data_IF_457566607549
#
_entry.id   IF_457566607549
#
_cell.length_a   1.000
_cell.length_b   1.000
_cell.length_c   1.000
_cell.angle_alpha   90.00
_cell.angle_beta   90.00
_cell.angle_gamma   90.00
#
_symmetry.space_group_name_H-M   'P 1'
#
loop_
_entity.id
_entity.type
_entity.pdbx_description
1 polymer ?
#
# COMPACT_ATOMS: atom_id res chain seq x y z
N UNK A 1 -11.64 -16.45 -22.57
CA UNK A 1 -11.58 -16.08 -23.49
C UNK A 1 -11.27 -14.19 -22.86
N UNK A 2 -10.07 -13.78 -23.55
CA UNK A 2 -9.45 -12.54 -23.02
C UNK A 2 -9.96 -11.39 -23.50
N UNK A 3 -10.46 -10.64 -23.37
CA UNK A 3 -10.92 -9.12 -24.48
C UNK A 3 -9.96 -8.27 -23.95
N UNK A 4 -9.10 -7.69 -25.12
CA UNK A 4 -8.16 -6.51 -25.56
C UNK A 4 -8.94 -5.56 -26.38
N UNK A 5 -8.90 -4.61 -25.86
CA UNK A 5 -9.73 -3.12 -26.20
C UNK A 5 -8.45 -2.32 -26.52
N UNK A 6 -8.35 -1.84 -27.06
CA UNK A 6 -7.37 -1.01 -28.46
C UNK A 6 -8.46 0.50 -28.98
N UNK A 7 -8.21 1.26 -28.12
CA UNK A 7 -8.71 2.53 -28.57
C UNK A 7 -7.59 4.36 -28.86
N UNK A 8 -7.02 4.38 -29.80
CA UNK A 8 -6.43 5.81 -29.61
C UNK A 8 -7.30 7.28 -29.82
N UNK A 9 -7.11 8.02 -28.88
CA UNK A 9 -7.32 9.03 -29.06
C UNK A 9 -6.67 10.00 -29.07
N UNK A 10 -6.41 11.41 -29.36
CA UNK A 10 -5.34 12.33 -29.10
C UNK A 10 -6.04 13.11 -27.92
N UNK A 11 -4.66 13.34 -27.30
CA UNK A 11 -4.90 14.20 -25.99
C UNK A 11 -4.99 15.86 -26.35
N UNK A 12 -6.24 16.13 -25.05
CA UNK A 12 -5.02 17.27 -24.19
C UNK A 12 -4.95 16.95 -22.77
N UNK A 13 -4.07 16.89 -22.21
CA UNK A 13 -3.87 17.06 -20.69
C UNK A 13 -4.52 16.09 -19.84
N UNK A 14 -3.88 14.69 -19.75
CA UNK A 14 -4.20 14.03 -18.66
C UNK A 14 -4.32 14.59 -17.79
N UNK A 15 -5.39 14.34 -16.83
CA UNK A 15 -5.05 14.18 -15.51
C UNK A 15 -5.10 12.79 -14.90
N UNK A 16 -4.08 12.45 -14.90
CA UNK A 16 -3.44 10.80 -14.45
C UNK A 16 -3.79 10.35 -13.26
N UNK A 17 -5.08 9.74 -13.33
CA UNK A 17 -5.41 8.71 -12.48
C UNK A 17 -4.72 7.68 -12.70
N UNK A 18 -3.55 7.61 -11.63
CA UNK A 18 -2.62 6.08 -11.75
C UNK A 18 -3.27 5.38 -10.24
N UNK A 19 -4.22 4.68 -10.68
CA UNK A 19 -4.54 3.55 -9.93
C UNK A 19 -3.61 2.85 -9.06
N UNK A 20 -2.66 2.81 -8.36
CA UNK A 20 -1.75 2.32 -8.13
C UNK A 20 -1.94 1.30 -6.47
N UNK A 21 -2.39 0.53 -6.81
CA UNK A 21 -2.76 -0.44 -5.34
C UNK A 21 -1.78 -0.40 -4.56
N UNK A 22 -1.93 0.32 -3.83
CA UNK A 22 -0.95 0.18 -1.99
C UNK A 22 -2.23 0.47 -1.14
N UNK A 23 -2.44 -0.56 0.00
CA UNK A 23 -3.31 -0.76 0.81
C UNK A 23 -3.57 0.48 1.57
N UNK A 24 -4.66 0.99 2.13
CA UNK A 24 -4.85 1.82 2.55
C UNK A 24 -4.49 3.57 1.92
N UNK A 25 -5.73 3.37 0.70
CA UNK A 25 -5.08 4.94 0.06
C UNK A 25 -6.21 5.71 0.26
N UNK A 26 -6.27 6.86 1.31
CA UNK A 26 -7.37 8.08 1.53
C UNK A 26 -7.13 9.33 0.12
N UNK A 27 -7.87 8.66 -0.67
CA UNK A 27 -8.09 10.49 -2.10
C UNK A 27 -8.52 11.43 -1.73
N UNK A 28 -8.02 12.57 -1.62
CA UNK A 28 -8.75 13.65 -1.81
C UNK A 28 -8.98 13.77 -3.47
N UNK A 29 -10.13 13.68 -3.93
CA UNK A 29 -10.20 14.22 -5.63
C UNK A 29 -10.32 15.25 -5.80
N UNK A 30 -10.76 16.18 -5.17
CA UNK A 30 -10.94 17.70 -5.68
C UNK A 30 -9.55 18.65 -5.70
N UNK A 31 -8.53 17.86 -6.30
CA UNK A 31 -6.79 18.58 -6.60
C UNK A 31 -7.09 19.43 -7.89
N UNK A 32 -8.12 20.22 -8.04
CA UNK A 32 -8.22 20.65 -9.53
C UNK A 32 -8.29 22.36 -9.18
N UNK A 33 -8.28 22.57 -8.14
CA UNK A 33 -8.79 24.19 -8.19
C UNK A 33 -7.86 25.46 -7.30
N UNK A 34 -6.92 24.09 -6.45
CA UNK A 34 -6.23 25.33 -5.25
C UNK A 34 -4.42 24.27 -4.97
N UNK A 35 -3.69 24.97 -5.74
CA UNK A 35 -2.33 23.87 -6.30
C UNK A 35 -1.79 24.12 -4.57
N UNK A 36 -2.02 22.88 -4.23
CA UNK A 36 -1.23 22.10 -2.86
C UNK A 36 -0.48 20.95 -3.82
N UNK A 37 0.60 20.45 -3.24
CA UNK A 37 1.49 19.59 -4.04
C UNK A 37 1.63 18.32 -2.63
N UNK A 38 1.58 17.07 -4.09
CA UNK A 38 1.83 15.95 -3.57
C UNK A 38 2.40 15.50 -2.47
N UNK A 39 3.48 16.28 -1.18
CA UNK A 39 3.69 15.64 -0.14
C UNK A 39 2.22 15.67 0.86
N UNK A 40 0.88 16.03 0.70
CA UNK A 40 0.05 16.25 1.74
C UNK A 40 -0.55 14.79 1.85
N UNK A 41 -0.11 13.54 0.55
CA UNK A 41 -0.55 12.30 0.99
C UNK A 41 0.73 11.26 0.89
N UNK A 42 1.41 11.60 0.83
CA UNK A 42 2.65 11.04 1.67
C UNK A 42 3.13 11.25 2.71
N UNK A 43 2.88 12.37 3.38
CA UNK A 43 2.55 12.40 4.47
C UNK A 43 1.89 11.67 5.64
N UNK A 44 0.87 11.85 4.79
CA UNK A 44 -0.20 10.59 5.35
C UNK A 44 0.28 9.03 5.90
N UNK A 45 0.74 8.76 5.00
CA UNK A 45 1.86 6.87 5.73
C UNK A 45 2.40 7.31 6.72
N UNK A 46 2.40 8.10 7.33
CA UNK A 46 3.96 8.41 8.09
C UNK A 46 3.77 8.02 9.67
N UNK A 47 2.48 7.87 10.15
CA UNK A 47 2.10 7.68 11.36
C UNK A 47 1.25 6.90 12.16
N UNK A 48 0.85 5.43 11.37
CA UNK A 48 0.04 4.82 10.97
C UNK A 48 0.27 3.85 12.39
N UNK A 49 1.01 4.28 13.57
CA UNK A 49 2.21 3.73 14.41
C UNK A 49 2.37 3.54 15.74
N UNK A 50 1.71 4.08 16.65
CA UNK A 50 1.85 3.89 17.83
C UNK A 50 0.94 3.14 18.27
N UNK A 51 0.54 1.73 17.91
CA UNK A 51 -0.07 0.98 18.38
C UNK A 51 0.41 -0.04 19.34
N UNK A 52 0.00 -0.15 20.66
CA UNK A 52 0.76 -1.32 21.31
C UNK A 52 0.89 -3.02 20.75
N UNK A 53 2.04 -3.41 20.96
CA UNK A 53 2.58 -4.76 20.84
C UNK A 53 1.51 -5.83 20.95
N UNK A 54 1.09 -6.62 19.72
CA UNK A 54 1.18 -7.98 20.11
C UNK A 54 1.55 -8.86 20.63
N UNK A 55 0.92 -8.73 22.16
CA UNK A 55 1.30 -9.77 23.05
C UNK A 55 0.65 -11.08 22.61
N UNK A 56 0.70 -12.09 22.26
CA UNK A 56 0.51 -13.40 21.87
C UNK A 56 -0.12 -13.86 22.95
N UNK A 57 -0.22 -13.70 24.00
CA UNK A 57 -0.89 -14.54 25.59
C UNK A 57 -1.88 -14.08 25.83
N UNK A 58 -2.55 -12.99 25.25
CA UNK A 58 -3.54 -12.59 25.54
C UNK A 58 -4.22 -12.31 24.77
N UNK A 59 -5.68 -12.48 23.78
CA UNK A 59 -6.23 -12.13 22.72
C UNK A 59 -6.74 -10.59 23.29
N UNK A 60 -5.79 -9.28 22.46
CA UNK A 60 -5.88 -8.27 22.70
C UNK A 60 -7.48 -7.91 22.47
N UNK A 61 -8.12 -7.47 23.08
CA UNK A 61 -9.65 -7.14 22.63
C UNK A 61 -9.62 -5.93 21.63
N UNK A 62 -8.36 -5.84 20.73
CA UNK A 62 -8.18 -5.23 19.59
C UNK A 62 -9.28 -5.34 17.95
N UNK A 63 -9.99 -4.35 17.72
CA UNK A 63 -10.62 -4.78 16.15
C UNK A 63 -9.88 -4.37 15.36
N UNK A 64 -9.70 -5.05 13.86
CA UNK A 64 -9.11 -4.61 12.93
C UNK A 64 -10.22 -3.17 12.54
N UNK A 65 -10.94 -2.82 12.66
CA UNK A 65 -11.13 -1.38 12.57
C UNK A 65 -10.92 -0.55 13.72
N UNK A 66 -10.63 -0.57 15.11
CA UNK A 66 -9.66 0.11 15.74
C UNK A 66 -8.52 0.26 15.33
N UNK A 67 -7.74 -0.44 15.01
CA UNK A 67 -6.24 -0.40 14.40
C UNK A 67 -5.78 0.51 13.36
N UNK A 68 -7.18 0.07 12.59
CA UNK A 68 -7.59 0.88 11.69
C UNK A 68 -7.81 2.48 11.41
N UNK A 69 -8.39 2.62 12.29
CA UNK A 69 -9.01 3.87 12.74
C UNK A 69 -7.42 4.78 13.70
N UNK A 70 -6.90 4.48 14.74
CA UNK A 70 -5.88 4.63 15.24
C UNK A 70 -5.18 5.10 13.71
N UNK A 71 -4.47 4.09 13.37
CA UNK A 71 -3.83 4.21 11.92
C UNK A 71 -3.67 5.43 11.25
N UNK A 72 -5.34 5.37 10.68
CA UNK A 72 -5.54 6.77 10.13
C UNK A 72 -5.96 8.00 10.81
N UNK A 73 -6.01 8.05 11.90
CA UNK A 73 -6.02 9.63 13.04
C UNK A 73 -4.98 10.11 12.86
N UNK A 74 -3.48 9.13 12.93
CA UNK A 74 -2.14 9.81 12.69
C UNK A 74 -1.74 10.01 11.47
N UNK A 75 -2.30 9.13 10.44
CA UNK A 75 -1.94 9.56 9.43
C UNK A 75 -2.46 10.90 8.43
N UNK A 76 -3.99 11.46 8.80
CA UNK A 76 -4.20 12.76 8.85
C UNK A 76 -3.46 13.88 9.69
N UNK A 77 -2.77 13.49 10.56
CA UNK A 77 -2.25 14.64 11.22
C UNK A 77 -0.71 14.61 10.89
N UNK A 78 -0.18 13.45 10.55
CA UNK A 78 1.13 13.58 9.86
C UNK A 78 0.77 14.53 8.31
N UNK A 79 -0.13 14.36 7.69
CA UNK A 79 -0.72 14.64 6.52
C UNK A 79 -0.91 16.41 6.47
N UNK A 80 -1.40 16.87 7.68
CA UNK A 80 -1.80 18.21 8.11
C UNK A 80 -3.04 18.13 7.48
N UNK A 81 -3.97 17.06 7.25
CA UNK A 81 -5.02 17.34 6.36
C UNK A 81 -6.04 16.74 7.56
N UNK A 82 -7.45 17.67 7.48
CA UNK A 82 -8.36 17.67 8.77
C UNK A 82 -8.96 16.45 8.27
N UNK A 83 -10.25 15.42 9.19
CA UNK A 83 -11.10 14.17 8.95
C UNK A 83 -12.21 14.55 7.95
N UNK A 84 -12.38 15.93 7.80
CA UNK A 84 -13.20 16.51 6.61
C UNK A 84 -12.98 16.63 5.50
N UNK A 85 -11.42 16.69 5.06
CA UNK A 85 -10.87 16.45 3.77
C UNK A 85 -10.78 15.35 3.50
N UNK A 86 -11.26 14.96 3.92
CA UNK A 86 -11.03 12.77 3.21
C UNK A 86 -12.48 13.06 2.24
N UNK A 87 -12.28 12.81 1.26
CA UNK A 87 -13.39 12.14 0.25
C UNK A 87 -13.91 10.66 0.55
N UNK A 88 -12.26 10.09 0.46
CA UNK A 88 -12.92 8.74 0.12
C UNK A 88 -11.86 7.58 1.03
N UNK A 89 -12.31 6.79 1.58
CA UNK A 89 -11.63 5.50 2.31
C UNK A 89 -11.66 4.18 2.01
N UNK A 90 -10.66 3.66 1.76
CA UNK A 90 -10.41 1.94 1.02
C UNK A 90 -9.80 1.41 2.23
N UNK A 91 -10.58 0.31 2.59
CA UNK A 91 -10.28 -0.49 3.59
C UNK A 91 -9.71 -1.65 2.97
N UNK A 92 -8.05 -2.19 2.85
CA UNK A 92 -8.02 -3.19 2.54
C UNK A 92 -7.70 -4.12 3.63
N UNK A 93 -8.43 -5.38 3.59
CA UNK A 93 -8.32 -6.29 4.64
C UNK A 93 -8.95 -7.70 3.82
N UNK A 94 -8.07 -9.07 4.49
CA UNK A 94 -8.33 -10.90 4.48
C UNK A 94 -9.44 -10.87 5.79
N UNK A 95 -9.65 -10.67 6.36
CA UNK A 95 -10.05 -10.53 8.01
C UNK A 95 -10.29 -9.68 8.61
N UNK A 96 -12.09 -8.86 8.05
CA UNK A 96 -12.67 -8.17 8.65
C UNK A 96 -13.22 -8.33 9.71
N UNK A 97 -13.43 -7.30 10.69
CA UNK A 97 -14.39 -7.97 12.27
C UNK A 97 -15.81 -8.42 11.63
N UNK A 98 -16.08 -7.95 10.50
CA UNK A 98 -17.60 -8.18 9.82
C UNK A 98 -18.08 -9.49 8.72
N UNK A 99 -18.56 -9.67 8.73
CA UNK A 99 -18.82 -10.58 7.32
C UNK A 99 -19.14 -9.64 6.03
N UNK A 100 -19.46 -8.59 6.00
CA UNK A 100 -19.58 -7.46 4.96
C UNK A 100 -18.64 -6.14 5.34
N UNK A 101 -17.81 -6.21 5.65
CA UNK A 101 -16.95 -5.57 5.96
C UNK A 101 -16.71 -4.22 6.89
N UNK A 102 -15.69 -3.50 6.96
CA UNK A 102 -15.55 -2.44 8.29
C UNK A 102 -15.60 -0.89 7.83
N UNK A 103 -14.90 -0.79 6.38
CA UNK A 103 -15.16 0.43 6.02
C UNK A 103 -16.30 1.66 6.41
N UNK A 104 -17.19 1.30 6.50
CA UNK A 104 -18.23 2.52 7.10
C UNK A 104 -18.05 2.52 8.37
N UNK A 105 -17.53 1.68 9.68
CA UNK A 105 -17.89 1.35 10.58
C UNK A 105 -16.11 2.37 11.21
N UNK A 106 -14.69 1.97 10.14
CA UNK A 106 -13.90 3.22 10.28
C UNK A 106 -14.48 4.73 9.95
N UNK A 107 -14.95 5.15 8.86
CA UNK A 107 -15.52 6.10 8.31
C UNK A 107 -16.47 6.86 9.71
N UNK A 108 -17.12 6.35 10.40
CA UNK A 108 -17.83 6.30 11.51
C UNK A 108 -17.20 6.48 12.55
N UNK A 109 -16.37 5.78 12.73
CA UNK A 109 -15.11 5.62 13.88
C UNK A 109 -14.35 6.95 13.73
N UNK A 110 -13.96 7.76 12.50
CA UNK A 110 -13.11 8.81 12.25
C UNK A 110 -13.45 9.96 12.03
N UNK A 111 -15.32 9.99 12.52
CA UNK A 111 -15.76 10.85 12.78
C UNK A 111 -15.59 12.28 11.86
N UNK A 112 -15.67 11.69 10.31
CA UNK A 112 -15.73 12.67 9.17
C UNK A 112 -17.03 13.24 8.86
N UNK A 113 -17.15 14.41 9.19
CA UNK A 113 -18.50 14.83 9.03
C UNK A 113 -19.32 15.08 7.88
N UNK A 114 -18.90 14.84 6.68
CA UNK A 114 -18.97 14.99 5.59
C UNK A 114 -19.59 13.81 4.83
N UNK A 115 -19.37 12.37 5.44
CA UNK A 115 -19.63 11.30 5.06
C UNK A 115 -18.45 11.07 3.72
N UNK A 116 -17.38 10.84 3.70
CA UNK A 116 -16.32 10.47 2.78
C UNK A 116 -17.05 9.09 2.04
N UNK A 117 -16.71 8.71 1.24
CA UNK A 117 -17.13 7.06 0.71
C UNK A 117 -16.18 6.53 0.95
N UNK A 118 -16.57 5.19 1.69
CA UNK A 118 -16.28 3.91 2.05
C UNK A 118 -16.28 2.59 1.72
N UNK A 119 -15.23 1.84 1.02
CA UNK A 119 -14.78 0.89 0.91
C UNK A 119 -14.45 -0.40 0.98
N UNK A 120 -14.90 -1.56 1.36
CA UNK A 120 -13.70 -2.48 1.28
C UNK A 120 -13.28 -2.72 0.06
N UNK A 121 -12.14 -3.53 0.34
CA UNK A 121 -11.22 -4.09 -0.61
C UNK A 121 -10.98 -5.49 -0.60
N UNK A 122 -11.01 -6.61 -0.57
CA UNK A 122 -10.80 -7.71 -0.27
C UNK A 122 -9.81 -8.10 -2.00
N UNK A 123 -8.43 -8.35 -1.50
CA UNK A 123 -7.83 -9.16 -2.97
C UNK A 123 -7.60 -10.84 -1.81
N UNK A 124 -8.80 -11.61 -1.91
CA UNK A 124 -8.57 -13.28 -1.61
C UNK A 124 -9.17 -14.21 -2.48
N UNK A 125 -9.00 -15.20 -2.39
CA UNK A 125 -10.03 -15.87 -2.49
C UNK A 125 -11.12 -16.55 -1.69
N UNK A 126 -12.42 -16.45 -1.74
CA UNK A 126 -13.57 -16.79 -1.24
C UNK A 126 -13.35 -17.72 0.12
N UNK A 127 -13.90 -16.74 1.09
CA UNK A 127 -13.33 -17.44 2.70
C UNK A 127 -14.22 -18.99 2.47
N UNK A 128 -12.78 -20.06 2.79
CA UNK A 128 -13.63 -21.15 3.93
C UNK A 128 -12.46 -21.00 4.99
N UNK A 129 -13.60 -21.27 5.98
CA UNK A 129 -13.15 -20.99 7.50
C UNK A 129 -12.51 -22.41 7.51
N UNK A 130 -11.72 -23.17 6.93
CA UNK A 130 -10.23 -23.40 6.80
C UNK A 130 -8.91 -22.71 6.97
N UNK A 131 -7.94 -23.10 7.85
CA UNK A 131 -6.83 -22.56 7.76
C UNK A 131 -6.10 -22.19 6.68
N UNK A 132 -5.23 -21.09 6.84
CA UNK A 132 -4.51 -20.66 5.37
C UNK A 132 -3.68 -21.60 4.78
N UNK A 133 -4.03 -21.63 3.76
CA UNK A 133 -3.43 -22.65 3.05
C UNK A 133 -2.14 -21.91 2.27
N UNK A 134 -0.93 -21.93 1.93
CA UNK A 134 0.48 -21.42 1.28
C UNK A 134 1.44 -22.58 0.38
N UNK A 135 0.98 -22.57 -0.72
CA UNK A 135 1.94 -23.05 -1.56
C UNK A 135 2.98 -22.24 -1.90
N UNK A 136 4.32 -22.59 -0.78
CA UNK A 136 5.88 -21.56 -1.19
C UNK A 136 6.27 -21.69 -2.31
N UNK A 137 6.39 -22.86 -3.29
CA UNK A 137 7.26 -22.88 -3.85
C UNK A 137 6.64 -22.24 -5.18
N UNK A 138 5.31 -22.19 -5.39
CA UNK A 138 4.70 -21.69 -5.89
C UNK A 138 4.45 -20.26 -6.06
N UNK A 139 4.50 -19.96 -5.30
CA UNK A 139 4.46 -18.29 -4.72
C UNK A 139 5.66 -18.03 -4.89
N UNK A 140 6.74 -18.34 -4.64
CA UNK A 140 8.04 -17.76 -4.52
C UNK A 140 8.48 -17.76 -6.58
N UNK A 141 8.16 -19.20 -7.03
CA UNK A 141 8.23 -18.81 -8.55
C UNK A 141 7.90 -17.93 -8.97
N UNK A 142 6.33 -17.64 -8.64
CA UNK A 142 5.33 -16.57 -9.82
C UNK A 142 5.95 -15.73 -8.71
N UNK A 143 6.31 -14.54 -7.40
CA UNK A 143 6.78 -13.98 -7.12
C UNK A 143 8.05 -12.92 -7.63
N UNK A 144 9.39 -13.90 -8.08
CA UNK A 144 10.25 -13.98 -8.80
C UNK A 144 10.25 -13.31 -10.44
N UNK A 145 9.17 -14.36 -11.07
CA UNK A 145 8.85 -13.51 -12.59
C UNK A 145 7.80 -12.15 -12.43
N UNK A 146 7.16 -12.23 -11.89
CA UNK A 146 5.87 -11.35 -11.98
C UNK A 146 6.32 -10.34 -11.45
N UNK A 147 7.16 -9.82 -10.40
CA UNK A 147 7.35 -8.91 -9.60
C UNK A 147 7.74 -7.95 -10.42
N UNK A 148 9.31 -8.66 -10.92
CA UNK A 148 10.64 -7.74 -11.57
C UNK A 148 9.93 -6.97 -12.93
N UNK A 149 8.78 -7.98 -13.86
CA UNK A 149 8.54 -7.45 -14.95
C UNK A 149 7.47 -6.26 -14.68
N UNK A 150 6.71 -6.43 -13.47
CA UNK A 150 5.52 -5.97 -12.87
C UNK A 150 6.74 -4.22 -13.17
N UNK A 151 7.45 -4.07 -12.20
CA UNK A 151 8.12 -2.55 -11.72
C UNK A 151 9.34 -2.62 -13.49
N UNK A 152 9.70 -3.25 -13.89
CA UNK A 152 10.19 -2.90 -15.02
C UNK A 152 9.41 -2.16 -15.72
N UNK A 153 7.93 -2.82 -15.88
CA UNK A 153 6.96 -2.41 -16.73
C UNK A 153 6.07 -0.50 -16.24
N UNK A 154 6.33 -0.84 -15.10
CA UNK A 154 6.11 1.09 -14.49
C UNK A 154 7.22 1.23 -14.55
N UNK A 155 8.42 1.60 -14.74
CA UNK A 155 9.41 2.33 -14.85
C UNK A 155 9.67 2.82 -16.25
N UNK A 156 9.36 1.79 -16.98
CA UNK A 156 9.00 2.17 -18.67
C UNK A 156 7.76 3.24 -18.90
N UNK A 157 6.72 2.67 -18.20
CA UNK A 157 5.96 3.90 -18.22
C UNK A 157 6.30 5.11 -17.30
N UNK A 158 7.13 5.61 -16.47
CA UNK A 158 7.65 7.06 -15.72
C UNK A 158 8.48 7.29 -16.36
N UNK A 159 9.21 6.71 -17.68
CA UNK A 159 10.11 6.64 -18.35
C UNK A 159 11.85 7.23 -17.15
N UNK A 160 11.87 6.05 -17.10
CA UNK A 160 12.88 6.13 -15.81
C UNK A 160 13.59 4.73 -15.68
N UNK A 161 14.78 5.09 -15.77
CA UNK A 161 15.66 3.92 -15.74
C UNK A 161 16.02 3.30 -14.59
N UNK A 162 15.99 1.90 -14.08
CA UNK A 162 15.99 1.05 -12.89
C UNK A 162 17.38 1.15 -12.50
N UNK A 163 18.76 1.92 -12.91
CA UNK A 163 19.44 2.82 -11.81
C UNK A 163 18.94 3.86 -11.31
N UNK A 164 17.98 4.82 -11.67
CA UNK A 164 16.80 5.68 -10.52
C UNK A 164 16.57 5.71 -9.28
N UNK A 165 16.27 3.59 -9.13
CA UNK A 165 15.81 3.79 -8.01
C UNK A 165 16.62 3.99 -6.76
N UNK A 166 16.18 4.87 -5.50
CA UNK A 166 16.90 5.03 -4.29
C UNK A 166 16.06 3.40 -3.20
N UNK A 167 15.43 3.07 -3.91
CA UNK A 167 14.99 1.90 -2.77
C UNK A 167 13.91 1.25 -3.09
N UNK A 168 13.97 -0.06 -2.74
CA UNK A 168 13.13 -0.82 -3.23
C UNK A 168 12.45 -1.60 -2.19
N UNK A 169 10.92 -1.64 -2.08
CA UNK A 169 9.95 -1.43 -1.20
C UNK A 169 9.23 -2.55 -1.66
N UNK A 170 8.54 -3.89 -1.00
CA UNK A 170 8.44 -4.72 -1.46
C UNK A 170 7.29 -5.33 -0.36
N UNK A 171 6.08 -5.75 -0.77
CA UNK A 171 5.95 -6.74 0.26
C UNK A 171 6.56 -7.78 1.24
N UNK A 172 6.51 -7.60 2.40
CA UNK A 172 7.47 -8.35 3.41
C UNK A 172 7.40 -9.64 3.53
N UNK A 173 7.95 -10.45 1.95
CA UNK A 173 7.99 -11.59 1.79
C UNK A 173 8.54 -12.17 0.39
N UNK A 174 9.75 -12.94 0.56
CA UNK A 174 10.47 -13.07 -0.93
C UNK A 174 11.29 -12.34 -0.93
N UNK A 175 11.59 -11.14 -0.02
CA UNK A 175 12.60 -10.16 -0.87
C UNK A 175 13.88 -10.42 -1.74
N UNK A 176 14.77 -11.51 -0.64
CA UNK A 176 16.11 -11.47 -1.33
C UNK A 176 15.79 -11.98 -2.88
N UNK A 177 14.82 -13.24 -2.91
CA UNK A 177 14.82 -13.66 -4.67
C UNK A 177 14.37 -13.08 -5.48
N UNK A 178 13.60 -11.86 -4.99
CA UNK A 178 12.93 -10.37 -6.41
C UNK A 178 14.26 -9.55 -6.51
N UNK A 179 14.86 -9.34 -5.13
CA UNK A 179 15.89 -8.12 -4.97
C UNK A 179 17.10 -8.55 -6.05
N UNK A 180 17.85 -9.83 -5.93
CA UNK A 180 18.86 -10.71 -6.84
C UNK A 180 18.44 -10.54 -8.09
N UNK A 181 17.04 -11.29 -8.53
CA UNK A 181 16.66 -11.57 -10.04
C UNK A 181 16.91 -10.15 -10.52
N UNK A 182 16.32 -8.69 -9.64
CA UNK A 182 16.29 -7.35 -10.14
C UNK A 182 17.83 -6.67 -10.54
N UNK A 183 18.80 -7.37 -9.51
CA UNK A 183 20.37 -6.98 -9.57
C UNK A 183 20.43 -5.78 -8.56
N UNK A 184 19.28 -5.65 -8.09
CA UNK A 184 19.31 -4.43 -6.53
C UNK A 184 20.20 -5.01 -5.44
N UNK A 185 20.92 -4.16 -4.83
CA UNK A 185 21.91 -4.79 -4.38
C UNK A 185 20.97 -4.61 -2.41
N UNK A 186 20.99 -5.52 -1.73
CA UNK A 186 20.34 -5.62 -0.27
C UNK A 186 20.24 -4.13 0.51
N UNK A 187 20.97 -3.16 0.57
CA UNK A 187 21.30 -2.09 1.20
C UNK A 187 20.22 -1.43 0.74
N UNK A 188 19.61 -1.68 -0.46
CA UNK A 188 18.90 -0.85 -1.35
C UNK A 188 17.73 -0.77 -1.06
N UNK A 189 17.45 -2.22 -0.18
CA UNK A 189 15.82 -3.02 0.09
C UNK A 189 15.23 -2.51 1.31
N UNK A 190 14.39 -1.66 1.39
CA UNK A 190 13.47 -1.77 2.47
C UNK A 190 13.13 -2.69 3.48
N UNK A 191 13.32 -3.64 4.28
CA UNK A 191 12.93 -4.63 5.31
C UNK A 191 13.32 -4.28 6.42
N UNK A 192 11.74 -4.66 7.53
CA UNK A 192 11.45 -4.57 8.57
C UNK A 192 11.49 -6.37 9.28
N UNK A 193 10.97 -7.10 7.90
CA UNK A 193 10.76 -8.44 8.23
C UNK A 193 11.02 -8.58 9.20
N UNK A 194 12.62 -8.91 10.03
CA UNK A 194 13.08 -9.32 11.23
C UNK A 194 12.03 -8.99 12.69
N UNK A 195 11.62 -7.66 12.45
CA UNK A 195 10.80 -7.03 13.79
C UNK A 195 9.42 -7.18 13.29
N UNK A 196 8.71 -7.35 12.34
CA UNK A 196 7.21 -7.98 12.74
C UNK A 196 7.00 -8.86 11.84
N UNK A 197 7.73 -9.55 11.09
CA UNK A 197 7.22 -10.52 9.65
C UNK A 197 6.33 -9.90 8.62
N UNK A 198 5.16 -10.94 8.37
CA UNK A 198 4.91 -10.74 7.46
C UNK A 198 3.15 -10.15 7.73
N UNK A 199 2.93 -8.69 7.54
CA UNK A 199 1.85 -7.59 7.77
C UNK A 199 0.78 -8.18 6.95
N UNK A 200 0.44 -8.66 5.67
CA UNK A 200 0.06 -8.98 4.89
C UNK A 200 -0.22 -7.15 4.25
N UNK A 201 -1.50 -6.93 4.13
CA UNK A 201 -1.53 -4.96 3.33
C UNK A 201 -0.72 -3.98 4.30
N UNK A 202 -0.55 -4.22 5.50
CA UNK A 202 0.25 -3.84 6.15
C UNK A 202 1.68 -3.29 6.24
N UNK A 203 2.38 -4.75 5.28
CA UNK A 203 3.53 -5.01 5.03
C UNK A 203 4.51 -3.51 4.48
N UNK A 204 4.04 -2.86 2.82
CA UNK A 204 4.49 -2.29 2.60
C UNK A 204 4.39 -0.22 3.53
N UNK A 205 3.51 -0.39 4.04
CA UNK A 205 3.09 1.10 4.80
C UNK A 205 4.27 1.27 5.72
N UNK A 206 3.66 -0.05 6.54
CA UNK A 206 4.87 -0.11 8.16
C UNK A 206 6.30 0.01 7.46
N UNK A 207 6.79 -0.58 6.84
CA UNK A 207 7.85 -0.72 6.00
C UNK A 207 8.62 0.94 5.55
N UNK A 208 7.56 1.37 5.02
CA UNK A 208 8.17 3.04 4.77
C UNK A 208 8.17 3.97 5.48
N UNK A 209 6.88 3.92 6.44
CA UNK A 209 7.13 4.63 7.40
C UNK A 209 8.30 4.40 8.19
N UNK A 210 8.54 3.03 8.86
CA UNK A 210 10.07 2.80 9.30
C UNK A 210 11.17 3.40 8.84
N UNK A 211 11.43 3.56 7.71
CA UNK A 211 12.58 3.53 6.33
C UNK A 211 12.54 5.49 6.73
N UNK A 212 11.12 5.64 6.65
CA UNK A 212 11.54 7.40 6.22
C UNK A 212 11.32 8.00 7.83
N UNK A 213 11.30 7.47 9.39
CA UNK A 213 11.31 7.83 10.29
C UNK A 213 13.08 7.71 10.94
N UNK A 214 13.31 6.88 10.79
CA UNK A 214 15.13 6.56 10.95
C UNK A 214 15.76 7.45 10.12
N UNK A 215 14.66 7.84 8.88
CA UNK A 215 15.87 8.85 7.92
C UNK A 215 16.51 8.27 6.70
N UNK A 216 16.32 6.87 6.50
CA UNK A 216 16.76 6.21 5.49
C UNK A 216 16.36 6.85 3.99
N UNK A 217 14.78 7.09 4.24
CA UNK A 217 14.35 7.98 2.89
C UNK A 217 13.93 9.16 3.33
N UNK A 218 14.34 10.10 2.07
CA UNK A 218 14.39 11.18 2.49
C UNK A 218 13.84 11.48 1.02
N UNK A 219 13.33 13.38 1.41
CA UNK A 219 12.71 14.22 0.46
C UNK A 219 13.54 13.73 -1.22
N UNK A 220 13.15 13.73 -2.24
CA UNK A 220 13.57 13.41 -3.51
C UNK A 220 14.12 12.02 -3.96
N UNK A 221 13.98 11.22 -3.04
CA UNK A 221 14.14 9.96 -3.07
C UNK A 221 13.20 8.97 -4.11
N UNK A 222 13.29 8.29 -5.40
CA UNK A 222 12.59 7.50 -6.09
C UNK A 222 12.44 5.71 -5.51
N UNK A 223 11.10 5.72 -5.35
CA UNK A 223 10.65 4.48 -4.86
C UNK A 223 9.80 3.45 -5.52
N UNK A 224 10.67 2.64 -5.62
CA UNK A 224 9.90 1.19 -6.34
C UNK A 224 9.31 0.03 -5.61
N UNK A 225 7.91 0.46 -5.25
CA UNK A 225 7.00 -0.42 -4.71
C UNK A 225 6.51 -1.55 -4.97
N UNK A 226 6.28 -2.75 -4.82
CA UNK A 226 5.25 -3.49 -5.57
C UNK A 226 4.89 -4.30 -4.20
N UNK A 227 3.18 -5.05 -4.08
CA UNK A 227 2.99 -5.97 -3.78
C UNK A 227 2.04 -6.80 -4.52
N UNK A 228 2.58 -7.89 -3.88
CA UNK A 228 1.47 -9.75 -4.34
C UNK A 228 1.16 -10.41 -3.43
N UNK A 229 -0.08 -11.29 -3.46
CA UNK A 229 -0.93 -12.03 -2.42
C UNK A 229 -1.61 -12.83 -3.19
N UNK A 230 -2.51 -13.25 -2.44
CA UNK A 230 -3.65 -14.10 -2.44
C UNK A 230 -4.37 -13.66 -3.97
N UNK A 231 -5.20 -14.20 -4.83
CA UNK A 231 -5.75 -14.18 -6.06
C UNK A 231 -5.42 -15.31 -7.12
N UNK A 232 -3.94 -15.16 -7.90
CA UNK A 232 -2.86 -14.40 -7.54
C UNK A 232 -2.63 -13.06 -7.82
N UNK A 233 -2.49 -11.69 -7.19
CA UNK A 233 -3.31 -10.65 -7.39
C UNK A 233 -1.49 -10.22 -7.13
N UNK A 234 -1.23 -9.10 -7.89
CA UNK A 234 -0.52 -8.18 -7.79
C UNK A 234 -0.07 -7.10 -8.66
N UNK A 235 0.65 -5.97 -7.69
CA UNK A 235 0.80 -4.11 -8.66
C UNK A 235 2.04 -4.02 -8.01
N UNK A 236 2.84 -2.89 -8.90
CA UNK A 236 3.92 -1.73 -8.75
C UNK A 236 3.39 -0.54 -9.02
N UNK A 237 4.38 0.23 -8.02
CA UNK A 237 4.39 1.73 -8.75
C UNK A 237 5.44 2.07 -8.28
N UNK A 238 5.74 3.12 -9.26
CA UNK A 238 6.93 3.73 -8.97
C UNK A 238 6.34 5.35 -8.66
N UNK A 239 7.06 6.03 -7.66
CA UNK A 239 7.06 7.03 -6.56
C UNK A 239 8.37 7.98 -6.42
N UNK A 240 7.80 9.48 -6.64
CA UNK A 240 8.80 10.21 -5.46
C UNK A 240 8.41 10.69 -4.54
N UNK A 241 9.69 10.21 -3.18
CA UNK A 241 9.20 10.53 -1.86
C UNK A 241 9.42 12.16 -1.44
N UNK A 242 8.71 12.72 -0.81
CA UNK A 242 8.92 14.52 -0.35
C UNK A 242 7.81 14.88 -1.12
#
# INVERSE_FOLDING_TARGET
MATNASGFFTAPTVPSLQFAFLDLGFLPLRESRRGYSAPALLKAQRSMLELPLLNLDHPSKESLSTLAVEAAHKALEMAQVGVDDVDLILVCTSTPDEIFGCAPKVQKALGCARNPLAYDITAACSASYSCLQMNGKEVLRFAVRVVPQSIEYSLAKAGLPASSIDWLLLHQSILDAVSTRMQIPSEQVISNLANYGNTSAGSIPLALDEAVRIGKVKPGHTIAAAGFGAGLTWASTIFRWG
#
